data_IF_988988127503
#
_entry.id   IF_988988127503
#
_cell.length_a   1.000
_cell.length_b   1.000
_cell.length_c   1.000
_cell.angle_alpha   90.00
_cell.angle_beta   90.00
_cell.angle_gamma   90.00
#
_symmetry.space_group_name_H-M   'P 1'
#
loop_
_entity.id
_entity.type
_entity.pdbx_description
1 polymer ?
#
# COMPACT_ATOMS: atom_id res chain seq x y z
N UNK A 1 10.23 -17.98 -13.28
CA UNK A 1 11.06 -18.47 -14.13
C UNK A 1 12.65 -18.83 -14.19
N UNK A 2 12.92 -19.60 -13.52
CA UNK A 2 14.61 -19.85 -13.48
C UNK A 2 15.46 -20.97 -14.55
N UNK A 3 16.12 -19.83 -15.75
CA UNK A 3 16.83 -20.81 -16.55
C UNK A 3 16.20 -21.01 -17.54
N UNK A 4 16.31 -21.07 -18.50
CA UNK A 4 16.12 -21.14 -19.94
C UNK A 4 17.28 -21.85 -21.01
N UNK A 5 17.48 -22.00 -22.31
CA UNK A 5 17.86 -21.65 -23.60
C UNK A 5 17.22 -20.86 -24.41
N UNK A 6 18.08 -20.23 -24.88
CA UNK A 6 17.59 -18.95 -25.88
C UNK A 6 16.59 -19.85 -27.06
N UNK A 7 16.57 -21.30 -27.52
CA UNK A 7 15.98 -21.42 -28.48
C UNK A 7 14.32 -22.03 -27.84
N UNK A 8 14.65 -22.04 -26.55
CA UNK A 8 13.07 -22.05 -25.84
C UNK A 8 12.37 -20.89 -25.14
N UNK A 9 13.17 -19.56 -25.27
CA UNK A 9 12.48 -18.09 -24.89
C UNK A 9 11.15 -17.95 -25.49
N UNK A 10 11.19 -17.80 -27.01
CA UNK A 10 10.12 -17.86 -27.89
C UNK A 10 8.94 -18.72 -27.24
N UNK A 11 8.69 -19.74 -27.46
CA UNK A 11 7.97 -21.14 -26.92
C UNK A 11 7.40 -20.77 -25.82
N UNK A 12 8.31 -21.00 -24.65
CA UNK A 12 7.70 -20.49 -23.10
C UNK A 12 6.74 -19.64 -22.88
N UNK A 13 6.97 -18.46 -24.02
CA UNK A 13 6.40 -16.92 -23.61
C UNK A 13 4.83 -16.94 -24.68
N UNK A 14 5.03 -18.01 -25.63
CA UNK A 14 3.98 -18.05 -26.29
C UNK A 14 2.85 -19.32 -25.31
N UNK A 15 3.50 -19.91 -24.70
CA UNK A 15 2.88 -20.76 -24.11
C UNK A 15 1.84 -20.11 -22.94
N UNK A 16 2.75 -18.95 -22.42
CA UNK A 16 2.38 -18.03 -20.88
C UNK A 16 1.18 -16.84 -21.59
N UNK A 17 1.20 -16.86 -22.66
CA UNK A 17 1.00 -15.38 -23.70
C UNK A 17 -0.85 -16.35 -23.98
N UNK A 18 -1.24 -17.77 -24.11
CA UNK A 18 -2.10 -18.42 -24.28
C UNK A 18 -2.66 -19.00 -22.85
N UNK A 19 -2.07 -18.56 -22.24
CA UNK A 19 -3.11 -18.64 -20.57
C UNK A 19 -3.06 -17.32 -19.73
N UNK A 20 -3.03 -16.36 -20.56
CA UNK A 20 -3.30 -15.22 -20.41
C UNK A 20 -1.98 -14.19 -19.85
N UNK A 21 -1.20 -14.12 -19.53
CA UNK A 21 0.16 -13.53 -18.76
C UNK A 21 0.63 -13.54 -19.81
N UNK A 22 1.44 -12.20 -19.28
CA UNK A 22 2.31 -11.28 -20.54
C UNK A 22 3.83 -11.65 -19.21
N UNK A 23 4.61 -10.55 -20.26
CA UNK A 23 5.83 -10.69 -19.63
C UNK A 23 5.97 -9.67 -18.51
N UNK A 24 6.95 -9.70 -17.62
CA UNK A 24 7.37 -8.28 -16.67
C UNK A 24 8.51 -7.07 -17.62
N UNK A 25 7.81 -6.27 -17.29
CA UNK A 25 9.47 -5.10 -17.66
C UNK A 25 10.65 -5.49 -17.38
N UNK A 26 11.73 -5.02 -17.88
CA UNK A 26 13.29 -5.11 -17.89
C UNK A 26 14.27 -3.78 -18.37
N UNK A 27 15.05 -3.86 -18.03
CA UNK A 27 16.23 -2.75 -18.52
C UNK A 27 15.58 -1.39 -18.66
N UNK A 28 15.83 -0.30 -19.42
CA UNK A 28 15.62 0.80 -19.30
C UNK A 28 14.31 1.48 -19.15
N UNK A 29 13.06 0.65 -18.62
CA UNK A 29 12.06 1.06 -19.03
C UNK A 29 11.13 1.36 -17.68
N UNK A 30 9.66 0.80 -17.75
CA UNK A 30 8.88 0.83 -16.83
C UNK A 30 8.54 -0.68 -16.20
N UNK A 31 8.81 -0.76 -15.32
CA UNK A 31 8.91 -1.85 -14.41
C UNK A 31 7.42 -2.67 -14.19
N UNK A 32 7.64 -3.81 -14.21
CA UNK A 32 6.36 -4.07 -13.31
C UNK A 32 5.80 -4.13 -11.79
N UNK A 33 5.45 -3.62 -11.47
CA UNK A 33 4.75 -2.61 -10.55
C UNK A 33 3.75 -4.02 -9.30
N UNK A 34 3.63 -3.08 -8.25
CA UNK A 34 2.98 -4.38 -7.02
C UNK A 34 2.06 -3.09 -6.37
N UNK A 35 1.13 -3.46 -6.00
CA UNK A 35 0.04 -3.14 -4.41
C UNK A 35 0.54 -3.69 -3.77
N UNK A 36 0.09 -3.37 -1.83
CA UNK A 36 -0.43 -4.61 -1.27
C UNK A 36 -1.61 -5.33 -1.14
N UNK A 37 -1.81 -5.94 -0.08
CA UNK A 37 -3.46 -6.52 -0.81
C UNK A 37 -4.52 -5.51 -0.31
N UNK A 38 -4.45 -5.26 0.42
CA UNK A 38 -5.51 -3.70 0.32
C UNK A 38 -7.09 -3.45 0.40
N UNK A 39 -7.66 -3.00 -0.49
CA UNK A 39 -9.18 -3.19 0.17
C UNK A 39 -9.65 -4.86 0.02
N UNK A 40 -8.70 -5.27 -0.89
CA UNK A 40 -9.79 -6.96 -0.80
C UNK A 40 -9.31 -7.57 0.81
N UNK A 41 -8.93 -6.79 1.41
CA UNK A 41 -8.83 -7.50 2.59
C UNK A 41 -8.02 -7.21 4.32
N UNK A 42 -8.04 -5.47 3.77
CA UNK A 42 -7.53 -4.70 4.97
C UNK A 42 -8.33 -3.48 5.32
N UNK A 43 -9.41 -3.09 6.33
CA UNK A 43 -10.00 -2.31 7.06
C UNK A 43 -9.54 -0.84 6.93
N UNK A 44 -7.85 -0.82 6.82
CA UNK A 44 -7.22 0.75 6.64
C UNK A 44 -7.01 0.73 4.74
N UNK A 45 -7.35 -0.05 4.46
CA UNK A 45 -7.65 0.81 2.52
C UNK A 45 -7.96 1.79 2.85
N UNK A 46 -7.20 2.71 2.24
CA UNK A 46 -8.02 4.22 1.76
C UNK A 46 -8.42 4.63 0.31
N UNK A 47 -8.43 3.33 -0.12
CA UNK A 47 -8.80 3.12 -2.14
C UNK A 47 -8.48 1.65 -2.45
N UNK A 48 -8.65 1.38 -3.79
CA UNK A 48 -8.48 0.15 -4.48
C UNK A 48 -7.63 0.45 -5.18
N UNK A 49 -6.60 -0.64 -4.36
CA UNK A 49 -5.29 -0.40 -4.96
C UNK A 49 -4.81 -1.42 -5.92
N UNK A 50 -5.56 -2.67 -5.80
CA UNK A 50 -5.47 -3.47 -6.84
C UNK A 50 -6.38 -3.22 -8.42
N UNK A 51 -7.13 -2.14 -8.15
CA UNK A 51 -7.96 -1.49 -9.56
C UNK A 51 -7.20 -0.40 -9.91
N UNK A 52 -6.17 0.41 -8.95
CA UNK A 52 -5.32 1.77 -9.26
C UNK A 52 -4.14 0.85 -10.27
N UNK A 53 -3.31 0.00 -9.62
CA UNK A 53 -2.17 -1.03 -9.92
C UNK A 53 -3.05 -1.30 -11.54
N UNK A 54 -3.75 -1.95 -11.52
CA UNK A 54 -4.09 -2.77 -12.79
C UNK A 54 -4.26 -1.53 -13.83
N UNK A 55 -5.06 -0.20 -13.78
CA UNK A 55 -5.44 0.75 -14.67
C UNK A 55 -4.47 1.08 -14.98
N UNK A 56 -3.21 1.80 -14.22
CA UNK A 56 -2.32 2.68 -14.58
C UNK A 56 -1.42 1.64 -14.98
N UNK A 57 -0.79 0.79 -15.00
CA UNK A 57 0.20 0.04 -15.64
C UNK A 57 -0.53 -1.01 -16.46
N UNK A 58 -1.79 -1.40 -16.98
CA UNK A 58 -2.58 -1.52 -18.14
C UNK A 58 -2.23 -0.35 -19.63
N UNK A 59 -2.31 0.88 -18.65
CA UNK A 59 -2.17 2.12 -19.63
C UNK A 59 -0.92 2.36 -20.53
N UNK A 60 0.36 1.63 -19.55
CA UNK A 60 1.50 2.20 -19.81
C UNK A 60 2.45 0.41 -20.18
N UNK A 61 1.44 -0.20 -21.05
CA UNK A 61 2.16 -1.22 -21.53
C UNK A 61 3.54 -1.39 -22.50
N UNK A 62 2.82 0.09 -23.49
CA UNK A 62 4.21 -0.17 -24.20
C UNK A 62 5.70 0.52 -23.26
N UNK A 63 5.78 1.31 -22.89
CA UNK A 63 7.05 1.81 -21.71
C UNK A 63 7.37 0.68 -20.91
N UNK A 64 6.52 -0.13 -20.83
CA UNK A 64 7.34 -1.61 -19.65
C UNK A 64 7.77 -2.41 -20.75
N UNK A 65 7.05 -2.84 -22.50
CA UNK A 65 7.64 -3.82 -23.11
C UNK A 65 8.83 -2.94 -23.73
N UNK A 66 8.79 -2.02 -24.09
CA UNK A 66 10.00 -1.40 -25.02
C UNK A 66 10.72 -0.16 -24.22
N UNK A 67 11.76 -0.41 -24.28
CA UNK A 67 12.75 0.33 -23.73
C UNK A 67 13.04 1.67 -23.74
N UNK A 68 12.33 2.85 -23.16
CA UNK A 68 12.55 3.94 -24.13
C UNK A 68 12.77 5.13 -22.81
N UNK A 69 13.27 4.97 -22.00
CA UNK A 69 13.55 5.56 -20.92
C UNK A 69 14.97 5.69 -20.62
N UNK A 70 15.71 6.88 -19.81
CA UNK A 70 16.61 6.97 -19.43
C UNK A 70 17.26 6.09 -18.15
N UNK A 71 16.73 5.51 -17.56
CA UNK A 71 16.70 4.32 -16.72
C UNK A 71 15.54 3.63 -15.98
N UNK A 72 15.45 2.53 -15.49
CA UNK A 72 14.42 2.20 -15.13
C UNK A 72 13.35 2.85 -14.46
N UNK A 73 12.50 2.43 -14.08
CA UNK A 73 11.00 3.82 -13.12
C UNK A 73 10.18 2.59 -12.71
N UNK A 74 9.57 2.97 -11.81
CA UNK A 74 8.57 1.96 -10.58
C UNK A 74 7.22 2.64 -10.49
N UNK A 75 6.66 1.88 -10.55
CA UNK A 75 4.93 2.68 -9.56
C UNK A 75 5.06 1.47 -8.42
N UNK A 76 4.68 1.74 -7.14
CA UNK A 76 4.21 0.99 -6.32
C UNK A 76 2.32 1.52 -5.48
N UNK A 77 1.71 1.27 -5.54
CA UNK A 77 0.83 1.03 -4.67
C UNK A 77 0.68 0.76 -3.14
N UNK A 78 0.50 1.36 -2.15
CA UNK A 78 0.08 0.96 -0.71
C UNK A 78 -1.13 1.56 -0.41
N UNK A 79 -2.37 1.06 0.63
CA UNK A 79 -3.50 1.39 0.69
C UNK A 79 -3.37 2.72 1.88
N UNK A 80 -2.16 2.91 2.49
CA UNK A 80 -2.35 3.62 3.53
C UNK A 80 -0.62 3.82 4.00
N UNK A 81 -0.61 4.60 5.02
CA UNK A 81 0.18 5.15 5.74
C UNK A 81 1.53 4.11 5.89
N UNK A 82 1.02 2.63 6.55
CA UNK A 82 1.72 1.80 6.91
C UNK A 82 2.66 0.56 5.92
N UNK A 83 2.09 1.34 4.35
CA UNK A 83 3.29 1.00 3.39
C UNK A 83 3.58 -0.50 3.28
N UNK A 84 2.52 -1.20 3.18
CA UNK A 84 3.21 -2.63 3.04
C UNK A 84 3.76 -3.48 2.15
N UNK A 85 3.66 -2.76 0.65
CA UNK A 85 4.63 -2.61 -0.29
C UNK A 85 5.89 -2.43 -0.68
N UNK A 86 6.39 -1.30 0.19
CA UNK A 86 7.49 -0.55 0.91
C UNK A 86 7.26 0.31 -1.10
N UNK A 87 6.38 0.95 -0.93
CA UNK A 87 6.29 2.00 -2.03
C UNK A 87 7.23 2.76 -2.00
N UNK A 88 8.13 3.49 -1.09
CA UNK A 88 8.33 5.04 -0.42
C UNK A 88 9.94 4.17 -0.63
N UNK A 89 10.37 3.49 -0.66
CA UNK A 89 11.85 2.86 -0.93
C UNK A 89 12.16 2.30 -1.37
N UNK A 90 11.04 1.76 -2.77
CA UNK A 90 11.20 0.64 -3.82
C UNK A 90 10.90 0.84 -5.03
N UNK A 91 9.93 2.51 -5.21
CA UNK A 91 9.38 3.34 -6.22
C UNK A 91 9.79 4.53 -6.50
N UNK A 92 10.01 4.37 -7.87
CA UNK A 92 10.52 5.87 -8.68
C UNK A 92 8.89 6.81 -8.09
N UNK A 93 7.57 6.08 -8.07
CA UNK A 93 6.30 6.70 -8.18
C UNK A 93 5.56 5.97 -7.08
N UNK A 94 5.74 6.15 -5.96
CA UNK A 94 5.22 5.88 -4.57
C UNK A 94 3.01 6.63 -4.64
N UNK A 95 2.62 5.67 -4.61
CA UNK A 95 1.21 5.95 -4.35
C UNK A 95 0.57 5.53 -2.66
N UNK A 96 0.36 6.91 -2.41
CA UNK A 96 0.47 6.01 -1.05
C UNK A 96 -1.39 6.91 -0.47
N UNK A 97 -2.10 5.86 0.14
CA UNK A 97 -3.28 6.05 0.27
C UNK A 97 -3.34 6.98 1.89
N UNK A 98 -4.43 7.97 1.98
CA UNK A 98 -4.93 8.61 3.07
C UNK A 98 -6.43 8.98 3.18
N UNK A 99 -6.58 9.68 4.34
CA UNK A 99 -7.69 10.29 4.54
C UNK A 99 -7.98 12.24 4.94
N UNK A 100 -8.60 12.53 4.36
CA UNK A 100 -8.53 13.89 4.89
C UNK A 100 -9.96 14.24 5.95
N UNK A 101 -11.08 13.94 6.42
CA UNK A 101 -11.56 13.54 7.34
C UNK A 101 -11.23 13.11 8.51
N UNK A 102 -11.92 13.23 9.53
CA UNK A 102 -11.94 12.83 11.02
C UNK A 102 -11.92 11.20 11.13
N UNK A 103 -10.55 10.83 11.69
CA UNK A 103 -10.94 9.75 12.33
C UNK A 103 -11.93 9.14 13.26
N UNK A 104 -12.56 7.92 13.06
CA UNK A 104 -13.47 7.57 13.29
C UNK A 104 -13.58 6.83 14.59
N UNK A 105 -14.43 7.58 15.79
CA UNK A 105 -14.43 7.11 17.14
C UNK A 105 -15.51 6.24 17.38
N UNK A 106 -14.87 4.84 17.87
CA UNK A 106 -16.36 4.45 18.72
C UNK A 106 -15.88 4.23 20.17
N UNK A 107 -16.23 5.02 20.82
CA UNK A 107 -16.53 5.02 22.42
C UNK A 107 -16.71 4.17 22.76
N UNK A 108 -17.64 3.03 22.56
CA UNK A 108 -17.70 1.95 23.47
C UNK A 108 -16.62 0.90 23.38
N UNK A 109 -15.80 0.69 22.26
CA UNK A 109 -15.01 0.25 21.85
C UNK A 109 -13.72 0.43 22.90
N UNK A 110 -13.53 1.80 22.91
CA UNK A 110 -12.38 2.68 23.69
C UNK A 110 -12.52 2.57 24.94
N UNK A 111 -13.95 2.17 25.43
CA UNK A 111 -14.18 1.97 27.19
C UNK A 111 -13.88 0.66 27.21
N UNK A 112 -14.36 0.03 26.45
CA UNK A 112 -14.11 -1.58 27.07
C UNK A 112 -12.68 -1.95 26.90
N UNK A 113 -11.89 -1.06 25.20
CA UNK A 113 -10.31 -1.42 25.65
C UNK A 113 -9.78 -0.81 27.50
N UNK A 114 -10.10 0.32 27.63
CA UNK A 114 -9.53 0.60 28.75
C UNK A 114 -9.92 -0.31 30.21
N UNK A 115 -11.40 -0.87 30.11
CA UNK A 115 -11.57 -1.70 31.23
C UNK A 115 -10.74 -2.89 31.14
N UNK A 116 -10.29 -2.87 29.83
CA UNK A 116 -9.24 -4.35 29.65
C UNK A 116 -8.22 -4.27 30.31
N UNK A 117 -7.21 -3.30 29.57
CA UNK A 117 -5.97 -3.50 30.08
C UNK A 117 -5.38 -1.92 30.98
N UNK A 118 -6.37 -1.07 31.46
CA UNK A 118 -6.22 -0.25 32.27
C UNK A 118 -5.40 0.94 31.50
N UNK A 119 -6.40 2.15 31.98
CA UNK A 119 -5.96 3.80 31.67
C UNK A 119 -4.28 3.69 31.08
N UNK A 120 -3.20 3.34 31.93
CA UNK A 120 -2.11 4.13 32.31
C UNK A 120 -1.70 3.10 31.29
N UNK A 121 -2.00 1.95 30.31
CA UNK A 121 -1.83 0.71 29.13
C UNK A 121 -1.82 1.76 28.45
N UNK A 122 -3.04 1.91 28.05
CA UNK A 122 -3.96 3.22 26.82
C UNK A 122 -2.89 4.31 26.37
N UNK A 123 -2.42 5.19 27.83
CA UNK A 123 -1.90 6.02 28.02
C UNK A 123 -0.62 6.29 27.54
N UNK A 124 0.36 5.05 27.96
CA UNK A 124 1.69 4.43 27.86
C UNK A 124 1.50 4.02 26.46
N UNK A 125 1.00 3.30 25.29
CA UNK A 125 1.07 3.14 24.07
C UNK A 125 0.40 3.77 23.41
N UNK A 126 -0.79 4.31 22.85
CA UNK A 126 -1.31 5.32 21.99
C UNK A 126 -1.34 6.52 22.50
N UNK A 127 -1.21 7.51 23.66
CA UNK A 127 -1.35 8.93 23.48
C UNK A 127 -0.35 9.04 23.93
N UNK A 128 0.79 8.82 24.25
CA UNK A 128 1.86 9.23 24.72
C UNK A 128 2.90 8.54 23.01
N UNK A 129 2.53 7.94 22.62
CA UNK A 129 2.73 7.49 21.22
C UNK A 129 2.57 8.44 20.26
N UNK A 130 1.75 8.95 20.11
CA UNK A 130 1.48 10.45 18.99
C UNK A 130 2.38 11.05 18.45
N UNK A 131 2.17 11.13 17.64
CA UNK A 131 3.97 12.11 17.22
C UNK A 131 3.79 13.48 17.18
N UNK A 132 2.17 13.89 16.87
CA UNK A 132 2.01 14.87 16.90
C UNK A 132 1.24 16.08 18.25
N UNK A 133 1.29 14.58 19.18
CA UNK A 133 0.21 14.51 20.67
C UNK A 133 -1.16 15.68 20.22
N UNK A 134 -1.61 14.34 19.12
CA UNK A 134 -3.22 15.39 18.81
C UNK A 134 -4.21 14.35 19.30
N UNK A 135 -3.72 13.34 20.45
CA UNK A 135 -4.30 12.20 20.65
C UNK A 135 -4.56 12.20 22.33
N UNK A 136 -5.94 12.73 23.15
CA UNK A 136 -6.08 12.57 24.57
C UNK A 136 -7.46 11.81 24.86
N UNK A 137 -7.35 11.07 26.33
CA UNK A 137 -7.66 10.24 26.99
C UNK A 137 -8.63 11.78 28.23
N UNK A 138 -9.94 11.74 28.50
CA UNK A 138 -11.00 11.93 29.22
C UNK A 138 -11.10 11.52 30.34
N UNK A 139 -11.49 12.43 31.82
CA UNK A 139 -11.58 11.42 33.20
C UNK A 139 -12.82 10.23 33.00
N UNK A 140 -13.50 10.41 32.04
CA UNK A 140 -14.88 10.11 31.70
C UNK A 140 -15.01 8.66 30.57
N UNK A 141 -12.95 7.99 30.58
CA UNK A 141 -12.64 6.88 29.41
C UNK A 141 -13.03 7.25 28.09
N UNK A 142 -13.14 8.47 28.05
CA UNK A 142 -13.47 8.96 26.48
C UNK A 142 -12.01 9.20 25.57
N UNK A 143 -12.30 8.96 24.31
CA UNK A 143 -10.79 9.08 23.63
C UNK A 143 -11.32 10.34 22.65
N UNK A 144 -10.21 11.42 22.57
CA UNK A 144 -10.35 12.76 21.78
C UNK A 144 -9.20 12.79 21.09
N UNK A 145 -9.19 12.86 19.70
CA UNK A 145 -8.34 13.58 18.30
C UNK A 145 -8.64 14.83 17.81
N UNK A 146 -7.66 15.26 17.74
CA UNK A 146 -7.37 16.81 17.34
C UNK A 146 -6.92 16.78 15.93
N UNK A 147 -7.77 16.37 14.71
CA UNK A 147 -7.37 16.06 13.26
C UNK A 147 -7.04 17.17 12.91
N UNK A 148 -6.99 18.42 13.13
CA UNK A 148 -6.21 19.69 12.54
C UNK A 148 -4.59 19.97 12.70
N UNK A 149 -4.17 19.37 14.15
CA UNK A 149 -3.06 19.31 14.49
C UNK A 149 -1.57 18.54 13.64
#
# INVERSE_FOLDING_TARGET
FQGCTTEATQHAFDELNEIGFDLGGAGPALRTSMSCVGQARCEQSCYNEARAHRTVINSFLDEMHRPALPYKFKFKFSGCGNDCVNAIHRADFAVIGTWRDNIKIKQDEVKKHIAKVGRKYTIDTVVSMCPTRAISLNDDDTLDIDNKS
#
